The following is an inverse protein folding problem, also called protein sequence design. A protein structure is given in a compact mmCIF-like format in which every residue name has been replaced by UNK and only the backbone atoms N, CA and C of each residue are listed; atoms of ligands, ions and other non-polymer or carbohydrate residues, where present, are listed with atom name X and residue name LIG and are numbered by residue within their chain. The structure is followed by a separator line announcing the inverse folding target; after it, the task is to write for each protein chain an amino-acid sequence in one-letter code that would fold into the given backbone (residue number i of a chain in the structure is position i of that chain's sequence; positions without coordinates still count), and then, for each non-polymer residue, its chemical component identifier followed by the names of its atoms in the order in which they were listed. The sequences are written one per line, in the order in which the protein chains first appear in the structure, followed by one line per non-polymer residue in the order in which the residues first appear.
data_IF_813518945944
#
_entry.id   IF_813518945944
#
_cell.length_a   1.000
_cell.length_b   1.000
_cell.length_c   1.000
_cell.angle_alpha   90.00
_cell.angle_beta   90.00
_cell.angle_gamma   90.00
#
_symmetry.space_group_name_H-M   'P 1'
#
loop_
_entity.id
_entity.type
_entity.pdbx_description
1 polymer ?
#
# COMPACT_ATOMS: atom_id res chain seq x y z
N UNK A 1 -1.57 -2.05 0.33
CA UNK A 1 -0.55 -3.38 1.50
C UNK A 1 0.13 -3.96 0.85
N UNK A 2 0.98 -4.48 1.60
CA UNK A 2 1.81 -5.57 1.09
C UNK A 2 1.85 -6.88 1.69
N UNK A 3 1.83 -7.79 1.26
CA UNK A 3 2.00 -9.17 2.11
C UNK A 3 3.65 -9.44 2.64
N UNK A 4 3.66 -9.47 3.82
CA UNK A 4 5.23 -9.73 4.34
C UNK A 4 5.08 -10.54 6.06
N UNK A 5 5.84 -11.20 5.94
CA UNK A 5 5.81 -11.68 7.46
C UNK A 5 4.87 -12.59 8.10
N UNK A 6 3.58 -12.78 6.67
CA UNK A 6 1.83 -13.57 7.21
C UNK A 6 1.64 -12.34 7.50
N UNK A 7 1.22 -11.09 7.07
CA UNK A 7 0.90 -10.15 7.63
C UNK A 7 0.46 -9.15 6.12
N UNK A 8 -0.80 -8.54 6.62
CA UNK A 8 -0.23 -7.59 5.15
C UNK A 8 0.17 -5.99 5.91
N UNK A 9 0.67 -5.89 5.77
CA UNK A 9 1.55 -4.33 6.10
C UNK A 9 0.63 -3.07 5.64
N UNK A 10 0.38 -2.37 5.85
CA UNK A 10 -1.57 -1.74 5.36
C UNK A 10 -0.38 -0.21 5.70
N UNK A 11 -0.60 0.72 4.63
CA UNK A 11 -0.59 2.11 4.25
C UNK A 11 -1.49 2.68 3.71
N UNK A 12 -2.26 3.85 4.07
CA UNK A 12 -3.15 4.41 3.89
C UNK A 12 -3.07 5.86 3.00
N UNK A 13 -3.09 5.77 1.86
CA UNK A 13 -2.65 6.59 0.84
C UNK A 13 -3.54 8.15 0.68
N UNK A 14 -3.40 9.40 0.70
CA UNK A 14 -4.09 10.51 0.14
C UNK A 14 -4.43 10.29 -1.06
N UNK A 15 -3.89 9.74 -2.16
CA UNK A 15 -4.27 9.77 -3.45
C UNK A 15 -4.90 8.64 -3.97
N UNK A 16 -5.57 8.64 -5.11
CA UNK A 16 -5.26 7.44 -5.20
C UNK A 16 -4.91 6.73 -5.95
N UNK A 17 -4.35 4.99 -6.18
CA UNK A 17 -3.80 4.41 -7.08
C UNK A 17 -3.34 5.34 -8.40
N UNK A 18 -4.32 5.66 -9.46
CA UNK A 18 -4.61 5.70 -11.06
C UNK A 18 -3.45 7.55 -10.80
N UNK A 19 -3.40 8.19 -9.55
CA UNK A 19 -2.51 9.52 -9.70
C UNK A 19 -0.90 9.27 -9.53
N UNK A 20 -0.63 7.94 -8.58
CA UNK A 20 0.62 7.52 -7.78
C UNK A 20 1.74 7.60 -9.09
N UNK A 21 1.36 7.27 -10.22
CA UNK A 21 2.86 6.80 -11.67
C UNK A 21 3.06 8.41 -11.60
N UNK A 22 2.59 9.01 -10.81
CA UNK A 22 3.38 10.63 -11.81
C UNK A 22 3.43 11.93 -10.17
N UNK A 23 2.72 11.04 -9.13
CA UNK A 23 2.74 11.95 -7.64
C UNK A 23 3.09 11.23 -6.74
N UNK A 24 3.94 12.10 -6.28
CA UNK A 24 4.27 11.50 -4.70
C UNK A 24 3.23 11.90 -3.83
N UNK A 25 2.79 10.87 -2.56
CA UNK A 25 1.33 11.07 -1.76
C UNK A 25 2.61 10.43 -0.70
N UNK A 26 1.91 11.53 0.89
CA UNK A 26 2.02 10.96 1.75
C UNK A 26 1.29 8.93 2.07
N UNK A 27 1.80 8.58 2.94
CA UNK A 27 1.59 6.94 3.21
C UNK A 27 1.24 6.97 4.71
N UNK A 28 -0.16 6.87 5.70
CA UNK A 28 0.26 6.72 6.85
C UNK A 28 0.12 5.13 7.55
N UNK A 29 1.11 5.34 7.78
CA UNK A 29 1.20 3.14 8.36
C UNK A 29 0.06 3.26 9.13
N UNK A 30 -0.59 1.82 8.65
CA UNK A 30 -1.99 1.41 10.13
C UNK A 30 -1.89 0.18 10.31
N UNK A 31 -2.50 -0.19 11.21
CA UNK A 31 -2.38 -1.52 11.84
C UNK A 31 -2.43 -3.11 10.44
N UNK A 32 -1.34 -3.87 11.28
CA UNK A 32 -1.13 -4.86 9.79
C UNK A 32 -2.83 -5.42 9.54
N UNK A 33 -2.88 -5.63 8.65
CA UNK A 33 -3.96 -6.41 8.39
C UNK A 33 -3.82 -8.10 7.67
N UNK A 34 -5.15 -9.07 8.59
CA UNK A 34 -4.74 -10.22 7.89
C UNK A 34 -4.58 -10.63 6.22
N UNK A 35 -4.17 -11.14 6.15
CA UNK A 35 -4.07 -12.05 4.75
C UNK A 35 -5.46 -11.96 4.05
N UNK A 36 -6.42 -12.78 4.49
CA UNK A 36 -7.66 -12.38 3.84
C UNK A 36 -8.29 -11.04 2.93
N UNK A 37 -8.17 -10.14 3.83
CA UNK A 37 -8.09 -8.51 3.40
C UNK A 37 -7.61 -8.81 1.65
N UNK A 38 -6.86 -9.33 1.17
CA UNK A 38 -6.41 -9.20 -0.08
C UNK A 38 -7.49 -9.41 -1.31
N UNK A 39 -8.32 -10.13 -0.67
CA UNK A 39 -9.49 -10.47 -1.73
C UNK A 39 -10.97 -9.85 -1.11
N UNK A 40 -10.43 -8.78 -0.31
CA UNK A 40 -11.96 -8.69 0.15
C UNK A 40 -12.43 -7.24 -0.17
N UNK A 41 -13.57 -7.18 -0.54
CA UNK A 41 -14.66 -6.22 -0.43
C UNK A 41 -15.82 -6.02 0.42
N UNK A 42 -16.08 -5.21 0.37
CA UNK A 42 -17.91 -5.20 1.13
C UNK A 42 -17.88 -4.17 2.18
N UNK A 43 -18.97 -4.34 2.83
CA UNK A 43 -19.20 -2.94 4.24
C UNK A 43 -18.62 -3.37 5.30
N UNK A 44 -17.94 -2.22 5.43
CA UNK A 44 -16.75 -2.36 6.84
C UNK A 44 -17.48 -1.31 7.74
N UNK A 45 -17.76 -1.07 8.94
CA UNK A 45 -17.81 -0.54 10.33
C UNK A 45 -19.64 -0.51 10.38
N UNK A 46 -19.70 -1.52 10.48
CA UNK A 46 -21.30 -1.85 10.34
C UNK A 46 -22.18 -0.98 9.19
N UNK A 47 -22.17 -0.64 8.04
CA UNK A 47 -22.74 -0.26 7.25
C UNK A 47 -22.23 0.85 6.94
N UNK A 48 -21.08 1.96 7.98
CA UNK A 48 -20.54 2.93 7.54
C UNK A 48 -19.75 3.29 6.70
N UNK A 49 -19.10 2.29 6.00
CA UNK A 49 -18.01 2.37 4.59
C UNK A 49 -18.28 0.79 3.70
N UNK A 50 -17.55 1.00 2.61
CA UNK A 50 -17.81 -0.19 1.95
C UNK A 50 -15.90 0.32 1.73
N UNK A 51 -15.25 -1.15 1.21
CA UNK A 51 -14.23 -1.03 0.67
C UNK A 51 -14.39 -1.88 -0.61
N UNK A 52 -13.47 -1.42 -1.92
CA UNK A 52 -13.50 -2.36 -3.05
C UNK A 52 -11.67 -1.65 -3.16
N UNK A 53 -11.53 -3.47 -4.18
CA UNK A 53 -10.59 -3.47 -4.93
C UNK A 53 -10.11 -2.41 -6.19
N UNK A 54 -9.17 -1.61 -5.50
CA UNK A 54 -8.93 -0.58 -6.77
C UNK A 54 -7.39 -1.19 -7.49
N UNK A 55 -6.82 -1.48 -7.16
CA UNK A 55 -5.58 -2.55 -7.81
C UNK A 55 -5.11 -3.93 -7.16
N UNK A 56 -4.60 -4.88 -8.18
CA UNK A 56 -4.29 -5.33 -6.83
C UNK A 56 -3.19 -6.18 -7.98
N UNK A 57 -2.37 -6.85 -7.18
CA UNK A 57 -1.06 -7.54 -8.24
C UNK A 57 -0.06 -8.08 -7.15
N UNK A 58 1.23 -8.38 -7.88
CA UNK A 58 2.12 -9.01 -6.91
C UNK A 58 3.30 -7.85 -6.90
N UNK A 59 4.20 -8.12 -5.81
CA UNK A 59 5.21 -6.94 -6.04
C UNK A 59 6.55 -7.81 -5.58
N UNK A 60 7.94 -7.06 -5.91
CA UNK A 60 9.00 -7.74 -5.29
C UNK A 60 9.57 -6.47 -4.59
N UNK A 61 10.35 -7.28 -3.37
CA UNK A 61 11.29 -6.08 -2.64
C UNK A 61 12.69 -6.21 -3.12
N UNK A 62 13.14 -5.33 -4.01
CA UNK A 62 14.36 -4.86 -4.37
C UNK A 62 15.70 -4.48 -3.53
N UNK A 63 14.93 -3.95 -2.16
CA UNK A 63 15.84 -3.31 -1.21
C UNK A 63 14.96 -2.88 -0.32
N UNK A 64 15.23 -3.21 1.12
CA UNK A 64 14.62 -2.88 2.06
C UNK A 64 15.31 -2.72 3.36
N UNK A 65 15.07 -1.84 4.17
CA UNK A 65 15.26 -1.28 5.38
C UNK A 65 14.34 -0.98 6.69
N UNK A 66 14.84 -0.80 7.59
CA UNK A 66 13.69 -0.48 8.55
C UNK A 66 12.81 1.26 8.01
N UNK A 67 13.13 1.82 7.45
CA UNK A 67 13.09 3.41 7.20
C UNK A 67 12.71 3.61 5.19
N UNK A 68 13.23 2.00 4.74
CA UNK A 68 13.32 3.07 2.60
C UNK A 68 12.88 1.24 2.35
N UNK A 69 11.78 1.75 1.88
CA UNK A 69 11.79 -0.51 1.00
C UNK A 69 11.63 0.20 -0.91
N UNK A 70 12.30 -0.36 -1.28
CA UNK A 70 12.26 -0.29 -3.17
C UNK A 70 11.76 -1.60 -3.06
N UNK A 71 10.45 -1.30 -4.50
CA UNK A 71 9.62 -2.25 -4.55
C UNK A 71 9.13 -2.23 -6.28
N UNK A 72 9.55 -3.04 -6.92
CA UNK A 72 8.72 -3.71 -8.01
C UNK A 72 7.49 -3.92 -8.32
N UNK A 73 6.40 -3.49 -8.60
CA UNK A 73 5.42 -2.99 -8.64
C UNK A 73 4.77 -3.93 -9.42
N UNK A 74 3.86 -4.66 -9.70
CA UNK A 74 3.22 -5.66 -10.76
C UNK A 74 2.29 -5.45 -10.59
N UNK A 75 1.08 -4.29 -10.80
CA UNK A 75 -0.46 -4.42 -10.98
C UNK A 75 -0.44 -3.83 -12.29
N UNK A 76 -2.54 -3.96 -12.13
CA UNK A 76 -3.04 -2.94 -13.09
C UNK A 76 -3.15 -1.44 -13.56
N UNK A 77 -2.93 -1.28 -12.50
CA UNK A 77 -2.46 0.61 -12.13
C UNK A 77 -0.87 1.22 -11.95
N UNK A 78 -0.35 0.59 -10.66
CA UNK A 78 0.60 0.77 -10.14
C UNK A 78 1.87 -0.33 -10.30
N UNK A 79 2.08 -0.05 -11.90
CA UNK A 79 3.23 -1.17 -12.46
C UNK A 79 4.58 -0.11 -12.59
N UNK A 80 6.04 -0.34 -12.11
CA UNK A 80 7.00 0.31 -12.06
C UNK A 80 7.63 0.14 -10.60
N UNK A 81 8.90 0.50 -10.84
CA UNK A 81 9.50 0.85 -9.47
C UNK A 81 9.28 2.05 -8.92
N UNK A 82 8.74 1.85 -7.09
CA UNK A 82 7.90 2.51 -6.41
C UNK A 82 9.00 2.49 -5.05
N UNK A 83 8.96 3.59 -4.29
CA UNK A 83 9.74 4.06 -3.03
C UNK A 83 8.74 4.43 -2.37
N UNK A 84 8.66 3.24 -0.64
CA UNK A 84 8.18 4.26 0.18
C UNK A 84 9.11 4.18 1.21
N UNK A 85 9.23 5.24 1.95
CA UNK A 85 10.40 6.24 2.72
C UNK A 85 9.38 6.73 3.82
N UNK A 86 9.95 6.24 5.19
CA UNK A 86 9.90 6.50 6.52
C UNK A 86 10.04 7.91 6.80
N UNK A 87 9.03 9.08 7.01
CA UNK A 87 9.52 10.45 7.58
C UNK A 87 9.52 10.84 9.07
N UNK A 88 8.43 10.66 9.73
CA UNK A 88 8.06 10.83 11.62
C UNK A 88 7.06 10.09 11.41
N UNK A 89 6.96 9.32 12.68
CA UNK A 89 5.49 8.60 13.53
C UNK A 89 5.45 7.58 12.81
N UNK A 90 4.10 7.85 12.16
CA UNK A 90 3.55 6.86 11.30
C UNK A 90 3.37 7.09 10.01
N UNK A 91 3.81 8.53 9.87
CA UNK A 91 4.15 8.87 8.46
C UNK A 91 5.08 8.50 7.02
N UNK A 92 4.88 8.11 6.02
CA UNK A 92 5.41 7.58 4.97
C UNK A 92 5.11 8.59 3.90
N UNK A 93 6.60 8.45 2.68
CA UNK A 93 6.50 9.07 1.75
C UNK A 93 5.93 7.65 0.52
N UNK A 94 5.03 8.00 -0.10
CA UNK A 94 5.39 7.03 -1.63
C UNK A 94 5.54 7.72 -2.79
N UNK A 95 6.11 7.13 -3.31
CA UNK A 95 6.85 7.92 -5.01
C UNK A 95 7.03 6.54 -6.27
N UNK A 96 6.38 7.07 -6.95
CA UNK A 96 7.34 6.17 -8.45
C UNK A 96 9.06 6.66 -8.25
#
# INVERSE_FOLDING_TARGET
MLEAGGVLETYQLELPPVKLPHQTTTAIKIFDHPLKFLSYEGSVNKGKGSVKIADAGTYQLLSGSEHRKELQLDGKILKGKFTITHIEDDRWRFTE
#
